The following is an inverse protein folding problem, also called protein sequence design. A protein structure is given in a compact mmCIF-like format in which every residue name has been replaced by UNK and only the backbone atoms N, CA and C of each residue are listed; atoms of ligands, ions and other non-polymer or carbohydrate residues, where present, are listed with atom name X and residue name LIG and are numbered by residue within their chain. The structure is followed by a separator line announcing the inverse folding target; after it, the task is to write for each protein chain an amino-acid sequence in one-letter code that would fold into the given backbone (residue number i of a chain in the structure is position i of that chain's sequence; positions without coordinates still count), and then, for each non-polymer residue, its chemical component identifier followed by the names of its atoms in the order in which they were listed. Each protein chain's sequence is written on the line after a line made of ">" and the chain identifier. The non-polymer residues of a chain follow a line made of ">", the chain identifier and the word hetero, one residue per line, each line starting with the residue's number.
data_IF_353449668692
#
_entry.id   IF_353449668692
#
_cell.length_a   1.000
_cell.length_b   1.000
_cell.length_c   1.000
_cell.angle_alpha   90.00
_cell.angle_beta   90.00
_cell.angle_gamma   90.00
#
_symmetry.space_group_name_H-M   'P 1'
#
loop_
_entity.id
_entity.type
_entity.pdbx_description
1 polymer ?
#
# COMPACT_ATOMS: atom_id res chain seq x y z
N UNK A 1 18.29 4.27 13.67
CA UNK A 1 17.58 3.47 13.85
C UNK A 1 16.46 3.63 12.70
N UNK A 2 16.78 2.59 11.64
CA UNK A 2 15.97 3.15 10.27
C UNK A 2 14.62 2.62 11.08
N UNK A 3 13.55 3.33 10.34
CA UNK A 3 12.38 3.59 10.76
C UNK A 3 11.30 2.20 9.62
N UNK A 4 10.16 2.51 10.24
CA UNK A 4 9.23 1.61 9.05
C UNK A 4 8.78 1.76 8.10
N UNK A 5 8.61 1.20 6.91
CA UNK A 5 8.35 2.14 5.76
C UNK A 5 7.07 1.06 5.42
N UNK A 6 5.62 2.02 4.84
CA UNK A 6 4.33 1.58 4.77
C UNK A 6 4.55 2.18 3.06
N UNK A 7 4.44 1.54 2.10
CA UNK A 7 3.93 1.87 1.17
C UNK A 7 2.09 1.97 0.61
N UNK A 8 1.50 2.74 0.44
CA UNK A 8 -0.07 2.64 -0.15
C UNK A 8 -0.26 2.15 -1.92
N UNK A 9 -0.90 1.38 -1.82
CA UNK A 9 -1.07 0.98 -2.88
C UNK A 9 -2.68 1.02 -3.02
N UNK A 10 -3.11 1.82 -4.05
CA UNK A 10 -4.19 2.00 -4.74
C UNK A 10 -4.58 2.72 -6.33
N UNK A 11 -5.64 2.91 -6.86
CA UNK A 11 -6.10 3.36 -8.06
C UNK A 11 -5.14 4.81 -7.77
N UNK A 12 -4.89 5.58 -8.96
CA UNK A 12 -4.42 6.73 -9.55
C UNK A 12 -4.81 7.29 -10.78
N UNK A 13 -4.75 6.52 -12.03
CA UNK A 13 -5.46 6.92 -12.85
C UNK A 13 -6.57 7.27 -12.84
N UNK A 14 -7.16 8.57 -13.87
CA UNK A 14 -9.00 8.74 -13.93
C UNK A 14 -9.08 9.47 -12.46
N UNK A 15 -7.80 9.91 -11.83
CA UNK A 15 -8.09 10.53 -10.36
C UNK A 15 -7.27 12.06 -10.28
N UNK A 16 -7.82 12.85 -9.38
CA UNK A 16 -7.11 14.15 -9.16
C UNK A 16 -6.37 13.57 -8.13
N UNK A 17 -5.24 14.47 -8.01
CA UNK A 17 -4.09 14.45 -6.72
C UNK A 17 -4.95 14.11 -5.26
N UNK A 18 -5.67 14.86 -4.92
CA UNK A 18 -6.20 15.27 -4.04
C UNK A 18 -7.27 13.92 -3.65
N UNK A 19 -8.11 13.43 -4.84
CA UNK A 19 -8.95 11.68 -4.74
C UNK A 19 -8.25 11.20 -4.51
N UNK A 20 -6.53 11.01 -5.26
CA UNK A 20 -5.88 9.82 -4.80
C UNK A 20 -5.28 9.60 -3.38
N UNK A 21 -5.37 11.11 -2.75
CA UNK A 21 -4.34 11.03 -1.81
C UNK A 21 -5.57 10.91 -0.65
N UNK A 22 -6.70 11.05 -0.51
CA UNK A 22 -7.53 11.41 0.53
C UNK A 22 -7.45 10.10 1.33
N UNK A 23 -7.48 8.52 0.86
CA UNK A 23 -7.38 7.83 1.87
C UNK A 23 -6.08 7.16 2.28
N UNK A 24 -4.73 7.77 1.42
CA UNK A 24 -3.71 7.68 2.16
C UNK A 24 -3.44 7.64 3.29
N UNK A 25 -3.79 9.50 2.85
CA UNK A 25 -3.66 10.23 4.34
C UNK A 25 -4.02 10.31 5.61
N UNK A 26 -5.60 9.96 5.75
CA UNK A 26 -6.22 9.21 6.39
C UNK A 26 -5.80 7.95 7.10
N UNK A 27 -4.73 7.46 6.29
CA UNK A 27 -4.20 6.15 7.08
C UNK A 27 -2.99 6.50 7.63
N UNK A 28 -2.39 7.60 7.08
CA UNK A 28 -1.39 8.24 7.24
C UNK A 28 -1.64 8.45 9.07
N UNK A 29 -2.20 9.43 9.07
CA UNK A 29 -2.61 10.40 10.15
C UNK A 29 -3.26 9.27 11.65
N UNK A 30 -3.99 8.56 11.01
CA UNK A 30 -4.37 7.58 11.89
C UNK A 30 -3.55 6.17 12.72
N UNK A 31 -2.05 6.45 11.82
CA UNK A 31 -1.08 5.65 12.46
C UNK A 31 -0.39 6.46 12.99
N UNK A 32 -0.06 7.54 12.52
CA UNK A 32 0.43 8.23 13.34
C UNK A 32 0.04 8.71 14.88
N UNK A 33 -0.71 9.15 14.85
CA UNK A 33 -1.66 9.49 16.28
C UNK A 33 -1.22 7.91 16.71
N UNK A 34 -1.56 7.12 16.40
CA UNK A 34 -1.50 5.53 17.34
C UNK A 34 -0.25 5.00 17.92
N UNK A 35 1.09 5.55 16.74
CA UNK A 35 2.39 5.23 17.46
C UNK A 35 3.48 5.95 17.56
N UNK A 36 4.41 5.57 18.71
CA UNK A 36 5.94 6.54 18.74
C UNK A 36 6.64 6.01 18.14
N UNK A 37 6.63 4.93 16.92
CA UNK A 37 7.61 4.35 16.20
C UNK A 37 7.70 5.55 15.11
N UNK A 38 8.92 5.56 14.56
CA UNK A 38 9.31 5.99 13.52
C UNK A 38 8.71 5.45 12.12
N UNK A 39 7.73 6.17 11.48
CA UNK A 39 7.16 5.38 10.23
C UNK A 39 7.26 6.37 9.42
N UNK A 40 7.67 6.08 7.93
CA UNK A 40 7.62 6.52 6.86
C UNK A 40 6.52 6.31 5.85
N UNK A 41 5.88 7.04 5.19
CA UNK A 41 5.31 6.70 4.05
C UNK A 41 5.20 6.59 2.65
N UNK A 42 5.42 5.73 2.14
CA UNK A 42 5.10 6.13 0.23
C UNK A 42 4.14 6.19 -0.37
N UNK A 43 3.82 7.17 -0.89
CA UNK A 43 3.08 7.55 -1.58
C UNK A 43 2.58 7.53 -2.73
N UNK A 44 2.65 7.08 -3.78
CA UNK A 44 3.50 6.96 -4.85
C UNK A 44 2.68 8.45 -5.61
N UNK A 45 1.84 9.00 -5.47
CA UNK A 45 1.31 10.03 -6.11
C UNK A 45 1.84 11.85 -5.63
N UNK A 46 2.56 11.29 -4.59
CA UNK A 46 3.76 12.38 -3.93
C UNK A 46 4.78 12.42 -5.03
N UNK A 47 5.32 11.44 -5.27
CA UNK A 47 6.33 10.92 -6.09
C UNK A 47 6.43 11.72 -7.63
N UNK A 48 5.15 11.56 -8.09
CA UNK A 48 4.68 11.05 -9.60
C UNK A 48 3.77 12.37 -10.14
N UNK A 49 3.09 12.67 -9.36
CA UNK A 49 1.72 13.14 -9.83
C UNK A 49 0.79 11.83 -10.26
N UNK A 50 -0.33 12.04 -11.12
CA UNK A 50 -1.29 10.98 -11.53
C UNK A 50 -1.23 11.18 -13.33
N UNK A 51 -0.54 12.02 -14.18
CA UNK A 51 -0.75 12.32 -15.04
C UNK A 51 0.75 13.02 -16.44
N UNK A 52 1.57 12.85 -15.46
CA UNK A 52 2.73 13.28 -16.46
C UNK A 52 3.91 12.51 -15.37
N UNK A 53 3.93 11.46 -15.82
CA UNK A 53 5.24 10.45 -15.73
C UNK A 53 6.37 9.94 -16.53
N UNK A 54 7.74 9.78 -16.62
CA UNK A 54 8.24 8.93 -16.96
C UNK A 54 8.04 7.43 -16.67
N UNK A 55 7.19 6.50 -17.47
CA UNK A 55 6.47 5.26 -16.70
C UNK A 55 8.03 4.17 -16.41
N UNK A 56 8.81 3.91 -17.26
CA UNK A 56 9.85 3.65 -16.99
C UNK A 56 10.54 3.70 -15.52
N UNK A 57 10.71 4.98 -15.52
CA UNK A 57 11.54 5.38 -14.06
C UNK A 57 10.71 5.27 -13.10
N UNK A 58 9.43 5.64 -13.55
CA UNK A 58 8.10 5.51 -11.93
C UNK A 58 8.22 3.53 -11.80
N UNK A 59 8.19 3.46 -12.82
CA UNK A 59 7.88 1.74 -12.30
C UNK A 59 9.32 1.07 -11.68
N UNK A 60 10.53 1.47 -11.72
CA UNK A 60 12.04 0.79 -11.50
C UNK A 60 11.47 1.66 -10.33
N UNK A 61 11.25 2.87 -10.09
CA UNK A 61 11.26 3.59 -8.57
C UNK A 61 10.12 2.65 -7.04
N UNK A 62 9.03 2.42 -8.35
CA UNK A 62 8.09 1.51 -7.48
C UNK A 62 8.49 0.33 -7.00
N UNK A 63 9.20 -0.61 -7.82
CA UNK A 63 9.45 -1.78 -7.51
C UNK A 63 11.06 -1.90 -6.39
N UNK A 64 11.47 -0.35 -6.71
CA UNK A 64 13.11 -0.34 -5.48
C UNK A 64 11.96 0.32 -4.27
N UNK A 65 11.18 1.03 -4.17
CA UNK A 65 10.20 1.39 -2.57
C UNK A 65 9.26 -0.09 -2.15
N UNK A 66 9.11 -0.74 -2.91
CA UNK A 66 8.03 -1.71 -2.52
C UNK A 66 8.90 -3.19 -2.31
N UNK A 67 10.12 -3.40 -2.74
CA UNK A 67 11.25 -4.05 -2.26
C UNK A 67 12.15 -3.85 -0.59
N UNK A 68 11.95 -2.16 -0.34
CA UNK A 68 12.29 -1.78 0.52
C UNK A 68 11.04 -1.38 1.61
N UNK A 69 10.20 -1.96 1.60
CA UNK A 69 8.55 -1.73 2.64
C UNK A 69 8.08 -2.58 3.06
N UNK A 70 8.04 -2.51 4.68
CA UNK A 70 7.62 -3.53 5.50
C UNK A 70 6.24 -4.08 5.17
N UNK A 71 5.26 -2.91 5.10
CA UNK A 71 4.04 -3.11 4.79
C UNK A 71 3.71 -2.41 3.40
N UNK A 72 2.25 -2.90 2.76
CA UNK A 72 2.06 -2.45 1.75
C UNK A 72 0.83 -2.35 1.95
N UNK A 73 -0.28 -1.58 1.75
CA UNK A 73 -1.70 -1.44 2.72
C UNK A 73 -2.41 -0.94 0.64
N UNK A 74 -3.13 -1.88 1.06
CA UNK A 74 -4.06 -1.75 -0.40
C UNK A 74 -5.50 -1.00 0.09
N UNK A 75 -6.20 -0.51 -0.64
CA UNK A 75 -7.31 0.17 -1.32
C UNK A 75 -8.16 -0.88 -1.90
N UNK A 76 -8.77 -1.34 -1.44
CA UNK A 76 -9.82 -2.81 -2.28
C UNK A 76 -10.48 -2.11 -3.20
N UNK A 77 -11.55 -0.84 -2.48
CA UNK A 77 -12.53 -0.66 -2.71
C UNK A 77 -12.63 -0.08 -4.39
N UNK A 78 -11.26 -0.26 -5.24
CA UNK A 78 -11.32 0.34 -6.82
C UNK A 78 -10.36 -0.71 -7.63
N UNK A 79 -9.63 -1.84 -6.52
CA UNK A 79 -9.05 -2.89 -7.27
C UNK A 79 -9.19 -3.13 -8.38
N UNK A 80 -10.11 -3.13 -8.51
CA UNK A 80 -10.66 -4.53 -9.81
C UNK A 80 -10.38 -3.43 -11.58
N UNK A 81 -10.13 -1.54 -11.15
CA UNK A 81 -9.95 -0.82 -12.05
C UNK A 81 -8.57 -0.35 -11.55
N UNK A 82 -7.56 -1.04 -11.15
CA UNK A 82 -6.45 -0.34 -10.79
C UNK A 82 -5.12 -1.82 -11.33
N UNK A 83 -4.71 -1.69 -12.47
CA UNK A 83 -3.36 -2.50 -13.44
C UNK A 83 -2.60 -2.09 -12.40
N UNK A 84 -1.83 -1.10 -12.03
CA UNK A 84 -1.00 -0.71 -11.33
C UNK A 84 -0.67 -1.30 -9.98
N UNK A 85 -1.89 -1.72 -9.32
CA UNK A 85 -2.13 -2.23 -7.86
C UNK A 85 -2.05 -3.65 -8.18
N UNK A 86 -2.56 -4.29 -9.16
CA UNK A 86 -1.95 -5.92 -9.48
C UNK A 86 -1.00 -6.08 -9.93
N UNK A 87 -0.63 -5.36 -10.29
CA UNK A 87 1.01 -5.30 -11.23
C UNK A 87 2.22 -5.27 -9.36
N UNK A 88 1.70 -4.20 -8.65
CA UNK A 88 2.65 -4.02 -7.13
C UNK A 88 1.93 -4.87 -6.30
N UNK A 89 1.16 -5.72 -6.33
CA UNK A 89 0.67 -6.81 -5.30
C UNK A 89 2.08 -8.23 -5.88
N UNK A 90 1.76 -8.18 -7.30
CA UNK A 90 2.10 -9.41 -7.88
C UNK A 90 3.98 -9.45 -7.89
N UNK A 91 4.40 -8.34 -7.39
CA UNK A 91 5.87 -7.97 -7.13
C UNK A 91 6.30 -8.35 -6.24
N UNK A 92 5.44 -8.19 -5.02
CA UNK A 92 5.55 -8.34 -3.67
C UNK A 92 5.18 -9.80 -3.10
N UNK A 93 4.27 -10.10 -4.03
CA UNK A 93 4.30 -11.57 -3.93
C UNK A 93 5.53 -12.71 -4.30
N UNK A 94 6.33 -12.02 -5.34
CA UNK A 94 7.28 -12.76 -5.86
C UNK A 94 8.38 -12.00 -5.18
N UNK A 95 8.61 -10.90 -4.49
CA UNK A 95 9.91 -10.74 -3.62
C UNK A 95 9.75 -12.06 -2.30
N UNK A 96 8.56 -11.75 -1.90
CA UNK A 96 8.28 -12.98 -0.84
C UNK A 96 8.43 -13.93 -0.73
N UNK A 97 8.27 -14.83 -2.08
CA UNK A 97 8.92 -16.00 -2.08
C UNK A 97 10.48 -16.18 -2.20
N UNK A 98 11.42 -15.12 -2.22
CA UNK A 98 12.67 -15.35 -2.66
C UNK A 98 13.27 -15.17 -1.20
N UNK A 99 12.35 -14.37 0.15
CA UNK A 99 13.30 -13.65 1.28
C UNK A 99 12.45 -14.40 2.39
N UNK A 100 13.59 -14.34 3.45
CA UNK A 100 12.60 -14.92 4.85
C UNK A 100 11.76 -14.20 5.45
N UNK A 101 12.40 -12.24 5.52
CA UNK A 101 11.39 -11.45 6.02
C UNK A 101 10.37 -11.03 4.83
N UNK A 102 9.25 -11.59 5.24
CA UNK A 102 8.25 -11.01 4.52
C UNK A 102 7.40 -9.59 4.46
N UNK A 103 7.22 -9.19 3.12
CA UNK A 103 6.79 -7.84 3.11
C UNK A 103 4.91 -8.07 3.82
N UNK A 104 4.59 -7.36 4.66
CA UNK A 104 3.01 -7.62 5.01
C UNK A 104 2.26 -7.27 4.20
N UNK A 105 1.36 -7.40 3.81
CA UNK A 105 0.25 -6.93 2.81
C UNK A 105 -1.51 -7.02 3.76
N UNK A 106 -1.93 -5.94 3.69
CA UNK A 106 -3.36 -5.47 3.92
C UNK A 106 -4.38 -4.64 3.12
N UNK A 107 -5.33 -5.35 3.16
CA UNK A 107 -6.23 -4.68 2.36
C UNK A 107 -7.03 -3.96 3.07
N UNK A 108 -7.87 -2.95 2.79
CA UNK A 108 -8.72 -1.92 3.67
C UNK A 108 -9.89 -1.97 2.90
N UNK A 109 -11.09 -2.13 3.38
CA UNK A 109 -11.96 -2.53 2.83
C UNK A 109 -12.77 -3.42 1.76
N UNK A 110 -14.13 -2.90 0.91
CA UNK A 110 -14.36 -4.12 0.02
C UNK A 110 -14.21 -4.33 -1.39
N UNK A 111 -13.46 -6.03 -1.94
CA UNK A 111 -13.17 -5.47 -2.76
C UNK A 111 -13.79 -4.94 -4.03
N UNK A 112 -14.05 -4.34 -5.27
CA UNK A 112 -15.05 -4.28 -6.18
C UNK A 112 -14.83 -5.46 -7.19
N UNK A 113 -14.73 -6.66 -6.56
CA UNK A 113 -14.07 -8.09 -7.35
C UNK A 113 -14.61 -9.14 -7.01
N UNK A 114 -15.41 -9.99 -7.19
CA UNK A 114 -15.35 -11.63 -6.86
C UNK A 114 -13.92 -12.47 -6.51
N UNK A 115 -13.26 -11.91 -7.44
CA UNK A 115 -12.15 -12.62 -8.32
C UNK A 115 -11.07 -13.29 -6.88
N UNK A 116 -11.21 -14.50 -6.83
CA UNK A 116 -10.45 -15.29 -5.91
C UNK A 116 -9.35 -14.66 -4.84
N UNK A 117 -7.87 -14.39 -6.22
CA UNK A 117 -6.88 -13.96 -6.01
C UNK A 117 -6.33 -12.72 -5.10
N UNK A 118 -7.94 -12.09 -5.36
CA UNK A 118 -7.32 -10.92 -4.66
C UNK A 118 -7.38 -10.97 -3.07
N UNK A 119 -8.10 -11.80 -2.69
CA UNK A 119 -8.00 -11.96 -1.07
C UNK A 119 -7.23 -13.04 -0.39
N UNK A 120 -6.32 -13.87 -1.42
CA UNK A 120 -5.52 -14.70 -1.67
C UNK A 120 -3.78 -14.27 -1.08
N UNK A 121 -4.30 -13.11 -1.82
CA UNK A 121 -2.61 -12.27 -1.61
C UNK A 121 -2.66 -11.35 -0.46
N UNK A 122 -3.32 -11.07 0.49
CA UNK A 122 -3.43 -10.49 1.44
C UNK A 122 -3.20 -11.16 2.75
N UNK A 123 -2.58 -10.70 3.69
CA UNK A 123 -1.59 -11.22 5.05
C UNK A 123 -2.88 -10.38 5.97
N UNK A 124 -3.57 -9.58 5.73
CA UNK A 124 -4.98 -8.77 6.44
C UNK A 124 -5.34 -8.29 5.52
N UNK A 125 -6.72 -8.30 6.54
CA UNK A 125 -8.01 -7.89 5.67
C UNK A 125 -8.69 -7.41 6.60
N UNK A 126 -8.96 -5.59 6.07
CA UNK A 126 -9.85 -5.32 7.77
C UNK A 126 -11.20 -4.04 6.81
N UNK A 127 -11.84 -3.79 7.27
CA UNK A 127 -13.16 -3.06 6.81
C UNK A 127 -12.88 -1.61 6.72
N UNK A 128 -11.83 -0.42 7.61
CA UNK A 128 -11.68 0.43 8.21
C UNK A 128 -10.25 0.60 8.24
N UNK A 129 -9.75 2.18 7.83
CA UNK A 129 -8.65 2.91 8.05
C UNK A 129 -8.27 2.46 9.61
N UNK A 130 -9.10 2.62 10.65
CA UNK A 130 -8.99 2.62 11.78
C UNK A 130 -8.29 1.69 11.83
N UNK A 131 -9.06 0.51 11.57
CA UNK A 131 -9.19 -1.15 12.12
C UNK A 131 -7.50 -1.27 11.47
N UNK A 132 -7.04 -0.48 10.34
CA UNK A 132 -5.69 -0.98 9.60
C UNK A 132 -4.77 -0.31 10.54
N UNK A 133 -4.78 0.71 11.09
CA UNK A 133 -4.04 1.60 11.71
C UNK A 133 -3.58 1.11 13.09
N UNK A 134 -4.81 0.13 13.74
CA UNK A 134 -4.37 -0.80 15.29
C UNK A 134 -3.83 -1.57 14.62
N UNK A 135 -4.14 -2.41 13.78
CA UNK A 135 -3.71 -3.85 13.63
C UNK A 135 -1.95 -3.59 13.27
N UNK A 136 -1.59 -2.57 12.49
CA UNK A 136 -0.03 -1.65 12.13
C UNK A 136 0.83 -1.73 13.46
N UNK A 137 -0.26 -0.72 14.14
CA UNK A 137 0.50 -0.48 15.21
C UNK A 137 0.63 -1.62 16.70
N UNK A 138 -0.46 -2.30 16.77
CA UNK A 138 -0.53 -3.08 17.70
C UNK A 138 0.66 -4.64 17.36
N UNK A 139 0.46 -4.58 15.91
CA UNK A 139 0.85 -6.03 15.17
C UNK A 139 2.38 -5.99 14.48
N UNK A 140 2.41 -5.24 13.74
CA UNK A 140 3.48 -4.70 12.72
C UNK A 140 4.32 -4.16 12.93
N UNK A 141 4.41 -3.09 13.82
CA UNK A 141 5.18 -2.03 14.31
C UNK A 141 6.12 -2.39 15.56
N UNK A 142 6.27 -3.56 16.00
CA UNK A 142 6.68 -4.24 17.54
C UNK A 142 7.97 -3.99 16.80
#
# INVERSE_FOLDING_TARGET
>A
MAGYKIFTSGKMSGLSYEESMTWRKQLENAVLNLTDKKVVFIHPPEFFGVDDVDQSRARHWEINQLANSDIVVVDLSTIKDSIGTHIELGIVEGINRTRDKKIEIMGIGVPNTDHSWVKEGLTYWVSTIQEAAEIINNLLLM
#
